data_IF_769483156422
#
_entry.id   IF_769483156422
#
_cell.length_a   1.000
_cell.length_b   1.000
_cell.length_c   1.000
_cell.angle_alpha   90.00
_cell.angle_beta   90.00
_cell.angle_gamma   90.00
#
_symmetry.space_group_name_H-M   'P 1'
#
loop_
_entity.id
_entity.type
_entity.pdbx_description
1 polymer ?
#
# COMPACT_ATOMS: atom_id res chain seq x y z
N UNK A 1 23.64 8.17 -7.12
CA UNK A 1 22.75 7.36 -7.88
C UNK A 1 21.49 8.25 -8.38
N UNK A 2 21.06 8.18 -9.79
CA UNK A 2 20.03 9.11 -9.96
C UNK A 2 18.42 8.59 -9.44
N UNK A 3 17.77 9.73 -8.76
CA UNK A 3 16.42 9.27 -8.50
C UNK A 3 15.48 9.84 -9.87
N UNK A 4 15.20 8.71 -10.75
CA UNK A 4 14.57 9.06 -11.95
C UNK A 4 13.17 9.71 -11.95
N UNK A 5 12.92 10.54 -12.47
CA UNK A 5 10.86 10.81 -12.09
C UNK A 5 10.16 9.64 -11.99
N UNK A 6 9.40 9.69 -11.10
CA UNK A 6 8.78 8.43 -10.30
C UNK A 6 7.76 9.25 -11.53
N UNK A 7 7.11 8.17 -12.65
CA UNK A 7 5.90 8.52 -13.34
C UNK A 7 4.49 8.45 -12.67
N UNK A 8 3.73 8.86 -12.34
CA UNK A 8 2.11 8.90 -11.91
C UNK A 8 1.81 7.59 -12.19
N UNK A 9 1.93 7.06 -13.43
CA UNK A 9 1.36 5.87 -13.54
C UNK A 9 1.92 4.74 -13.19
N UNK A 10 2.68 4.99 -12.39
CA UNK A 10 3.51 3.51 -11.29
C UNK A 10 3.42 3.64 -9.99
N UNK A 11 2.92 4.49 -9.71
CA UNK A 11 2.71 4.83 -8.18
C UNK A 11 2.09 3.50 -7.74
N UNK A 12 1.31 3.05 -7.57
CA UNK A 12 0.79 1.56 -7.38
C UNK A 12 1.97 0.65 -6.94
N UNK A 13 2.79 0.66 -8.31
CA UNK A 13 4.40 -0.61 -7.73
C UNK A 13 5.30 0.64 -7.24
N UNK A 14 5.26 1.80 -7.32
CA UNK A 14 5.80 2.20 -6.05
C UNK A 14 5.48 1.97 -4.19
N UNK A 15 4.45 1.70 -4.00
CA UNK A 15 3.51 1.68 -2.85
C UNK A 15 3.59 -0.42 -2.79
N UNK A 16 4.00 -0.76 -3.71
CA UNK A 16 3.94 -2.22 -3.56
C UNK A 16 5.55 -2.79 -3.32
N UNK A 17 6.64 -2.24 -4.38
CA UNK A 17 7.63 -2.09 -3.66
C UNK A 17 8.21 -1.60 -1.75
N UNK A 18 7.47 -0.28 -1.76
CA UNK A 18 7.45 0.02 -0.46
C UNK A 18 7.02 -1.01 0.69
N UNK A 19 5.89 -1.48 0.52
CA UNK A 19 5.58 -2.63 1.22
C UNK A 19 6.09 -3.65 1.34
N UNK A 20 7.40 -4.26 0.19
CA UNK A 20 8.02 -5.24 -0.01
C UNK A 20 9.10 -5.30 1.02
N UNK A 21 9.90 -3.56 0.70
CA UNK A 21 11.19 -3.36 1.63
C UNK A 21 10.80 -3.55 3.05
N UNK A 22 8.97 -3.05 3.34
CA UNK A 22 8.64 -3.57 4.58
C UNK A 22 8.16 -4.87 4.82
N UNK A 23 8.61 -6.49 4.20
CA UNK A 23 7.67 -7.69 3.97
C UNK A 23 7.35 -7.42 5.29
N UNK A 24 6.50 -8.53 5.71
CA UNK A 24 5.83 -8.85 7.02
C UNK A 24 5.62 -7.56 8.40
N UNK A 25 5.71 -6.45 7.69
CA UNK A 25 5.00 -5.48 8.66
C UNK A 25 4.05 -4.86 7.97
N UNK A 26 2.99 -4.57 8.99
CA UNK A 26 1.49 -3.84 8.32
C UNK A 26 2.26 -2.37 8.23
N UNK A 27 1.64 -1.51 7.69
CA UNK A 27 1.67 -0.34 7.09
C UNK A 27 0.44 0.48 7.21
N UNK A 28 -0.11 1.62 7.30
CA UNK A 28 -1.02 2.07 7.17
C UNK A 28 -1.13 3.22 6.39
N UNK A 29 -2.23 3.90 5.76
CA UNK A 29 -1.72 4.52 4.24
C UNK A 29 -1.61 6.00 4.44
N UNK A 30 -1.35 6.50 6.09
CA UNK A 30 -0.47 7.43 6.74
C UNK A 30 0.65 7.09 6.85
N UNK A 31 1.28 5.91 7.01
CA UNK A 31 2.72 5.34 7.38
C UNK A 31 2.94 5.24 5.64
N UNK A 32 2.54 4.86 4.80
CA UNK A 32 2.81 4.66 3.53
C UNK A 32 3.10 6.54 3.01
N UNK A 33 1.96 7.14 2.86
CA UNK A 33 2.14 8.71 2.87
C UNK A 33 3.39 8.91 2.87
N UNK A 34 3.96 9.04 4.41
CA UNK A 34 4.72 9.41 4.91
C UNK A 34 6.25 9.06 4.27
N UNK A 35 6.30 7.60 3.64
CA UNK A 35 6.97 7.33 2.87
C UNK A 35 7.81 7.83 1.91
N UNK A 36 6.58 7.47 0.77
CA UNK A 36 6.26 7.83 -0.56
C UNK A 36 6.74 9.30 -0.81
N UNK A 37 6.11 10.28 0.30
CA UNK A 37 6.19 11.76 -0.20
C UNK A 37 5.11 12.08 -1.05
N UNK A 38 3.76 11.43 -0.49
CA UNK A 38 2.59 11.93 -1.43
C UNK A 38 1.10 12.07 -0.62
N UNK A 39 0.58 12.99 -0.94
CA UNK A 39 -0.73 13.27 0.07
C UNK A 39 -1.44 12.27 0.42
N UNK A 40 -1.91 12.18 0.94
CA UNK A 40 -2.86 11.01 1.80
C UNK A 40 -4.10 10.60 1.09
N UNK A 41 -4.76 11.50 0.40
CA UNK A 41 -5.47 11.06 -0.47
C UNK A 41 -5.13 10.55 -1.62
N UNK A 42 -4.03 10.57 -2.32
CA UNK A 42 -3.58 9.97 -3.29
C UNK A 42 -3.01 8.44 -3.08
N UNK A 43 -2.78 8.87 -2.03
CA UNK A 43 -2.04 7.17 -1.45
C UNK A 43 -3.75 5.88 -1.51
N UNK A 44 -4.47 6.86 -0.44
CA UNK A 44 -5.67 6.14 -0.20
C UNK A 44 -6.24 5.93 -1.58
N UNK A 45 -6.25 6.86 -3.10
CA UNK A 45 -6.63 6.51 -4.18
C UNK A 45 -5.93 4.94 -4.70
N UNK A 46 -4.45 4.94 -4.60
CA UNK A 46 -3.68 4.00 -4.93
C UNK A 46 -4.06 2.50 -4.30
N UNK A 47 -4.22 2.99 -3.25
CA UNK A 47 -4.54 1.97 -2.41
C UNK A 47 -6.39 0.86 -3.04
N UNK A 48 -6.91 2.14 -3.47
CA UNK A 48 -8.47 1.93 -3.40
C UNK A 48 -8.12 0.56 -5.10
N UNK A 49 -7.47 1.69 -5.68
CA UNK A 49 -6.66 0.91 -7.01
C UNK A 49 -6.40 -0.34 -7.23
N UNK A 50 -5.25 -0.87 -6.13
CA UNK A 50 -4.53 -1.85 -5.74
C UNK A 50 -5.50 -3.20 -4.89
N UNK A 51 -6.92 -2.52 -4.53
CA UNK A 51 -7.55 -3.44 -4.31
C UNK A 51 -8.32 -3.85 -5.23
N UNK A 52 -8.94 -2.89 -6.60
CA UNK A 52 -9.47 -3.65 -7.57
C UNK A 52 -8.62 -4.74 -8.12
N UNK A 53 -7.47 -3.88 -8.25
CA UNK A 53 -6.34 -5.12 -8.93
C UNK A 53 -6.23 -6.50 -7.77
N UNK A 54 -6.40 -6.59 -6.99
CA UNK A 54 -5.97 -7.67 -6.29
C UNK A 54 -7.67 -8.84 -6.41
N UNK A 55 -8.45 -7.78 -6.92
CA UNK A 55 -10.30 -8.66 -7.10
C UNK A 55 -10.14 -8.80 -8.24
N UNK A 56 -9.69 -8.30 -9.37
CA UNK A 56 -9.21 -8.32 -10.47
C UNK A 56 -7.96 -9.60 -10.77
N UNK A 57 -8.00 -10.32 -9.85
CA UNK A 57 -6.33 -11.55 -9.32
C UNK A 57 -4.96 -11.24 -9.84
N UNK A 58 -4.72 -9.75 -10.64
CA UNK A 58 -3.44 -9.46 -11.14
C UNK A 58 -2.42 -9.92 -10.66
N UNK A 59 -1.09 -10.69 -11.40
CA UNK A 59 -0.32 -11.50 -10.81
C UNK A 59 1.03 -9.81 -9.91
N UNK A 60 0.75 -9.59 -10.15
CA UNK A 60 1.53 -8.35 -8.92
C UNK A 60 0.89 -8.00 -7.83
N UNK A 61 -0.53 -8.16 -7.36
CA UNK A 61 -1.21 -8.70 -6.46
C UNK A 61 -1.35 -9.35 -5.78
N UNK A 62 -0.55 -10.46 -6.22
CA UNK A 62 -0.72 -11.77 -5.24
C UNK A 62 -0.01 -11.50 -4.07
N UNK A 63 0.90 -11.41 -4.00
CA UNK A 63 1.70 -11.23 -2.24
C UNK A 63 0.61 -9.93 -1.62
N UNK A 64 0.28 -9.02 -2.44
CA UNK A 64 -0.64 -7.77 -2.00
C UNK A 64 -1.86 -8.21 -0.61
N UNK A 65 -1.25 -8.06 0.86
CA UNK A 65 -2.70 -8.56 1.71
C UNK A 65 -2.87 -7.26 2.50
N UNK A 66 -4.18 -6.60 2.63
CA UNK A 66 -5.01 -5.68 3.73
C UNK A 66 -6.06 -6.03 4.33
N UNK A 67 -5.96 -5.72 5.37
CA UNK A 67 -7.21 -6.15 6.40
C UNK A 67 -7.67 -4.60 7.36
N UNK A 68 -8.67 -5.17 8.15
CA UNK A 68 -8.68 -4.19 8.67
C UNK A 68 -8.57 -4.25 10.49
N UNK A 69 -8.29 -3.71 11.05
CA UNK A 69 -7.80 -3.40 12.39
C UNK A 69 -8.46 -2.56 12.99
N UNK A 70 -9.17 -2.68 14.39
CA UNK A 70 -9.33 -1.58 15.23
C UNK A 70 -8.42 -0.66 15.54
N UNK A 71 -8.54 0.87 15.81
CA UNK A 71 -7.65 1.69 15.93
C UNK A 71 -7.90 1.96 17.69
N UNK A 72 -6.88 1.27 18.43
CA UNK A 72 -7.26 1.39 19.75
C UNK A 72 -7.34 3.11 20.13
N UNK A 73 -7.20 3.99 19.50
CA UNK A 73 -7.35 5.64 20.04
C UNK A 73 -8.46 6.22 19.47
N UNK A 74 -9.47 5.68 18.67
CA UNK A 74 -10.40 5.97 17.88
C UNK A 74 -12.08 4.74 17.59
N UNK A 75 -11.63 3.71 18.05
CA UNK A 75 -12.36 2.79 18.00
C UNK A 75 -12.99 2.62 16.73
N UNK A 76 -12.14 3.12 15.52
CA UNK A 76 -12.54 2.94 13.74
C UNK A 76 -11.82 2.10 13.52
N UNK A 77 -12.69 1.19 12.80
CA UNK A 77 -11.83 -0.15 11.34
C UNK A 77 -10.77 1.04 10.64
N UNK A 78 -9.59 1.17 10.83
CA UNK A 78 -8.58 1.14 9.85
C UNK A 78 -8.36 -0.02 9.29
N UNK A 79 -7.83 0.44 7.72
CA UNK A 79 -7.43 -0.90 6.89
C UNK A 79 -5.69 -0.38 6.96
N UNK A 80 -5.08 -1.47 6.70
CA UNK A 80 -3.75 -1.34 7.07
C UNK A 80 -3.09 -2.84 6.00
N UNK A 81 -1.84 -2.34 5.25
CA UNK A 81 -1.64 -2.90 4.37
C UNK A 81 -0.24 -3.64 4.67
N UNK A 82 0.18 -4.99 3.83
CA UNK A 82 1.05 -5.39 4.01
C UNK A 82 1.44 -6.31 3.03
N UNK A 83 3.11 -6.72 2.52
CA UNK A 83 3.51 -7.39 1.30
C UNK A 83 3.55 -8.95 2.35
N UNK A 84 2.83 -10.09 2.02
CA UNK A 84 3.64 -11.14 2.39
C UNK A 84 3.14 -12.48 1.05
N UNK A 85 4.66 -12.83 1.00
CA UNK A 85 5.10 -13.69 -0.02
C UNK A 85 4.49 -15.12 0.37
N UNK A 86 3.72 -15.24 1.35
CA UNK A 86 3.53 -16.66 1.77
C UNK A 86 1.68 -16.73 1.39
N UNK A 87 1.09 -15.64 0.69
CA UNK A 87 -0.49 -15.60 -0.10
C UNK A 87 -0.23 -16.49 -1.20
#
# INVERSE_FOLDING_TARGET
>A
MGMKKRNKERMDVGILDLLMIHSGKELTASEISKSVDLGHCQVVQFLKILRKHKDEKRPYTKYFSMRQIPNSVTHINQWVYAYDENN
#
